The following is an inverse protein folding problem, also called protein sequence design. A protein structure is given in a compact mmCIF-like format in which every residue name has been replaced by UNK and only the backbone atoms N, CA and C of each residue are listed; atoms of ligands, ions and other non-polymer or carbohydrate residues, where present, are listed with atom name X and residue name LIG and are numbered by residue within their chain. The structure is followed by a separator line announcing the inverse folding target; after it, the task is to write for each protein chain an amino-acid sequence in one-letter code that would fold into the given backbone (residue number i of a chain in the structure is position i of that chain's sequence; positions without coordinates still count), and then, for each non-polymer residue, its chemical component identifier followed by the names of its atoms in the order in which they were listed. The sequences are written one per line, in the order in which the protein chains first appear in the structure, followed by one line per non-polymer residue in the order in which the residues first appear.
data_IF_682970939275
#
_entry.id   IF_682970939275
#
_cell.length_a   1.000
_cell.length_b   1.000
_cell.length_c   1.000
_cell.angle_alpha   90.00
_cell.angle_beta   90.00
_cell.angle_gamma   90.00
#
_symmetry.space_group_name_H-M   'P 1'
#
loop_
_entity.id
_entity.type
_entity.pdbx_description
1 polymer ?
#
# COMPACT_ATOMS: atom_id res chain seq x y z
N UNK A 1 -48.25 46.57 -12.46
CA UNK A 1 -47.39 47.56 -11.05
C UNK A 1 -46.63 47.14 -10.48
N UNK A 2 -45.68 48.37 -10.45
CA UNK A 2 -44.33 47.76 -9.45
C UNK A 2 -44.45 46.81 -8.43
N UNK A 3 -45.44 47.11 -7.61
CA UNK A 3 -45.95 45.44 -6.73
C UNK A 3 -45.90 44.40 -7.28
N UNK A 4 -47.14 44.24 -8.07
CA UNK A 4 -46.97 42.78 -9.21
C UNK A 4 -46.11 42.41 -9.42
N UNK A 5 -45.00 43.04 -9.53
CA UNK A 5 -43.59 43.28 -10.53
C UNK A 5 -42.33 42.18 -9.36
N UNK A 6 -42.56 42.72 -8.03
CA UNK A 6 -41.69 42.86 -7.17
C UNK A 6 -42.69 41.62 -6.33
N UNK A 7 -43.45 40.77 -6.29
CA UNK A 7 -43.64 39.69 -5.96
C UNK A 7 -43.28 38.74 -6.64
N UNK A 8 -43.71 39.11 -7.84
CA UNK A 8 -42.97 38.22 -8.75
C UNK A 8 -41.66 37.94 -9.11
N UNK A 9 -40.97 38.97 -8.69
CA UNK A 9 -38.89 39.00 -8.64
C UNK A 9 -39.35 37.96 -6.84
N UNK A 10 -40.03 38.01 -6.58
CA UNK A 10 -39.53 37.29 -4.99
C UNK A 10 -39.98 35.67 -5.38
N UNK A 11 -40.81 35.77 -5.87
CA UNK A 11 -41.22 34.06 -6.40
C UNK A 11 -39.94 33.61 -7.09
N UNK A 12 -39.62 34.11 -8.00
CA UNK A 12 -38.63 33.71 -8.95
C UNK A 12 -37.35 33.62 -8.33
N UNK A 13 -36.86 34.52 -6.94
CA UNK A 13 -35.89 34.09 -6.78
C UNK A 13 -36.42 32.86 -5.67
N UNK A 14 -37.11 32.74 -4.59
CA UNK A 14 -37.58 31.52 -4.00
C UNK A 14 -37.37 30.73 -4.39
N UNK A 15 -37.43 30.08 -5.98
CA UNK A 15 -37.92 29.18 -6.35
C UNK A 15 -36.28 28.54 -6.42
N UNK A 16 -35.49 29.55 -7.09
CA UNK A 16 -33.67 29.66 -7.38
C UNK A 16 -33.14 28.89 -6.35
N UNK A 17 -33.83 29.70 -5.28
CA UNK A 17 -32.45 29.36 -4.01
C UNK A 17 -33.34 28.00 -3.65
N UNK A 18 -34.75 27.31 -3.63
CA UNK A 18 -34.89 26.04 -3.11
C UNK A 18 -34.03 25.41 -4.25
N UNK A 19 -34.29 25.47 -6.04
CA UNK A 19 -33.25 24.77 -6.53
C UNK A 19 -32.17 24.33 -6.71
N UNK A 20 -31.51 25.42 -5.77
CA UNK A 20 -29.77 25.03 -5.38
C UNK A 20 -29.58 24.76 -4.16
N UNK A 21 -30.40 24.30 -3.09
CA UNK A 21 -30.20 23.88 -2.11
C UNK A 21 -30.95 22.59 -2.23
N UNK A 22 -31.15 22.29 -3.21
CA UNK A 22 -31.75 20.81 -3.42
C UNK A 22 -30.61 20.46 -4.17
N UNK A 23 -30.32 21.14 -5.41
CA UNK A 23 -28.84 20.28 -6.46
C UNK A 23 -27.77 20.36 -5.18
N UNK A 24 -27.77 21.37 -3.87
CA UNK A 24 -26.54 21.31 -2.79
C UNK A 24 -26.52 19.82 -2.41
N UNK A 25 -27.63 19.78 -1.51
CA UNK A 25 -28.18 18.47 -1.11
C UNK A 25 -28.21 17.18 -1.75
N UNK A 26 -28.49 16.95 -2.89
CA UNK A 26 -28.47 16.28 -4.02
C UNK A 26 -26.82 15.77 -4.25
N UNK A 27 -26.18 16.64 -4.29
CA UNK A 27 -24.59 16.66 -4.29
C UNK A 27 -24.07 16.33 -3.69
N UNK A 28 -24.16 17.00 -2.10
CA UNK A 28 -23.85 15.96 -0.54
C UNK A 28 -24.13 15.03 -0.56
N UNK A 29 -25.59 14.31 -0.52
CA UNK A 29 -25.53 13.19 -0.82
C UNK A 29 -25.35 12.06 -1.65
N UNK A 30 -24.93 12.62 -2.65
CA UNK A 30 -24.33 11.83 -3.66
C UNK A 30 -22.34 11.34 -3.32
N UNK A 31 -22.18 12.41 -2.28
CA UNK A 31 -20.62 12.49 -2.18
C UNK A 31 -20.72 11.52 -0.82
N UNK A 32 -21.14 11.54 -0.27
CA UNK A 32 -21.36 10.81 1.02
C UNK A 32 -21.39 9.45 0.89
N UNK A 33 -22.46 9.13 -0.27
CA UNK A 33 -22.80 7.42 -0.88
C UNK A 33 -21.33 7.37 -1.38
N UNK A 34 -20.58 8.22 -2.02
CA UNK A 34 -19.40 7.89 -2.54
C UNK A 34 -18.11 7.73 -1.36
N UNK A 35 -18.26 8.54 -0.48
CA UNK A 35 -17.33 8.18 0.72
C UNK A 35 -17.44 6.67 1.53
N UNK A 36 -18.94 6.45 1.68
CA UNK A 36 -19.31 5.00 2.12
C UNK A 36 -18.74 3.89 1.28
N UNK A 37 -18.81 3.81 0.38
CA UNK A 37 -18.39 2.94 -0.84
C UNK A 37 -16.43 3.15 -0.80
N UNK A 38 -16.21 4.06 -0.67
CA UNK A 38 -14.57 4.54 -0.01
C UNK A 38 -14.21 3.25 1.11
N UNK A 39 -15.34 3.72 2.03
CA UNK A 39 -14.67 3.51 3.43
C UNK A 39 -14.62 2.07 3.66
N UNK A 40 -16.01 1.29 2.68
CA UNK A 40 -16.05 -0.32 3.07
C UNK A 40 -15.18 -1.02 2.29
N UNK A 41 -14.63 -0.51 0.78
CA UNK A 41 -13.68 -1.07 -0.23
C UNK A 41 -12.24 -1.10 0.60
N UNK A 42 -12.14 0.27 1.32
CA UNK A 42 -10.62 0.48 2.12
C UNK A 42 -10.61 -0.43 3.19
N UNK A 43 -11.53 -0.84 4.22
CA UNK A 43 -11.63 -1.79 5.11
C UNK A 43 -11.75 -3.48 4.58
N UNK A 44 -11.96 -3.52 2.90
CA UNK A 44 -11.85 -4.76 2.56
C UNK A 44 -10.40 -4.66 1.90
N UNK A 45 -9.64 -4.00 1.81
CA UNK A 45 -8.34 -4.21 0.90
C UNK A 45 -7.40 -4.32 2.32
N UNK A 46 -7.87 -3.54 3.31
CA UNK A 46 -6.77 -3.23 4.37
C UNK A 46 -6.78 -5.19 4.96
N UNK A 47 -8.36 -5.79 4.92
CA UNK A 47 -8.39 -7.09 5.31
C UNK A 47 -7.64 -7.96 4.93
N UNK A 48 -7.57 -7.96 3.18
CA UNK A 48 -7.16 -8.98 2.67
C UNK A 48 -5.51 -8.25 2.24
N UNK A 49 -5.07 -7.42 2.81
CA UNK A 49 -3.38 -7.17 2.92
C UNK A 49 -3.39 -8.04 3.81
N UNK A 50 -3.79 -7.80 5.26
CA UNK A 50 -3.22 -8.58 6.26
C UNK A 50 -3.64 -10.10 6.15
N UNK A 51 -4.52 -10.71 5.41
CA UNK A 51 -4.80 -12.29 5.18
C UNK A 51 -3.76 -12.75 4.54
N UNK A 52 -2.79 -11.48 3.55
CA UNK A 52 -2.09 -12.07 2.55
C UNK A 52 -0.75 -12.06 3.32
N UNK A 53 -0.30 -11.30 4.60
CA UNK A 53 0.35 -11.34 5.27
C UNK A 53 0.95 -12.19 5.80
N UNK A 54 -0.25 -13.22 6.64
CA UNK A 54 -0.43 -13.81 7.48
C UNK A 54 -0.20 -15.52 6.58
N UNK A 55 -1.11 -15.03 5.58
CA UNK A 55 -0.28 -16.49 4.71
C UNK A 55 1.06 -16.68 4.13
N UNK A 56 1.75 -15.48 3.83
CA UNK A 56 3.27 -15.12 3.73
C UNK A 56 3.92 -15.93 4.69
N UNK A 57 3.79 -15.25 5.83
CA UNK A 57 4.30 -15.72 7.22
C UNK A 57 3.86 -17.50 7.80
N UNK A 58 3.07 -17.82 7.06
CA UNK A 58 2.87 -19.35 7.38
C UNK A 58 2.81 -20.38 6.40
N UNK A 59 3.34 -19.57 5.05
CA UNK A 59 4.48 -20.59 4.14
C UNK A 59 5.68 -21.82 4.72
N UNK A 60 5.19 -22.80 4.27
CA UNK A 60 6.66 -24.03 4.80
C UNK A 60 8.07 -22.81 4.67
N UNK A 61 8.76 -23.61 5.30
CA UNK A 61 10.50 -23.18 5.60
C UNK A 61 11.23 -22.75 4.19
N UNK A 62 10.98 -23.86 3.40
CA UNK A 62 11.52 -23.92 1.99
C UNK A 62 10.98 -22.80 0.89
N UNK A 63 9.70 -22.39 1.66
CA UNK A 63 8.93 -21.44 0.40
C UNK A 63 9.10 -20.16 0.75
N UNK A 64 8.76 -20.19 1.99
CA UNK A 64 9.01 -18.64 2.65
C UNK A 64 10.52 -18.24 2.36
N UNK A 65 11.62 -18.69 2.45
CA UNK A 65 13.00 -18.17 1.90
C UNK A 65 13.43 -18.18 0.75
N UNK A 66 12.29 -19.13 -0.19
CA UNK A 66 12.70 -18.53 -1.45
C UNK A 66 11.92 -17.05 -2.14
N UNK A 67 10.79 -17.36 -1.22
CA UNK A 67 10.25 -16.23 -1.75
C UNK A 67 10.99 -14.83 -1.19
N UNK A 68 11.48 -14.89 -0.16
CA UNK A 68 12.79 -13.78 0.00
C UNK A 68 14.07 -14.00 -0.63
N UNK A 69 14.20 -14.89 -1.35
CA UNK A 69 15.42 -15.08 -2.41
C UNK A 69 14.76 -14.00 -3.58
N UNK A 70 13.85 -14.21 -4.26
CA UNK A 70 12.76 -13.73 -5.05
C UNK A 70 13.02 -11.96 -4.74
N UNK A 71 12.28 -11.78 -3.91
CA UNK A 71 12.41 -10.53 -3.23
C UNK A 71 13.47 -9.91 -3.11
N UNK A 72 14.97 -10.49 -2.88
CA UNK A 72 16.31 -9.59 -2.59
C UNK A 72 16.73 -9.32 -3.86
N UNK A 73 16.72 -10.88 -4.73
CA UNK A 73 17.05 -10.39 -6.35
C UNK A 73 16.29 -9.26 -7.35
N UNK A 74 14.57 -8.56 -6.88
CA UNK A 74 14.07 -7.73 -7.12
C UNK A 74 14.52 -6.55 -6.92
N UNK A 75 15.37 -6.41 -5.69
CA UNK A 75 15.11 -5.41 -5.12
C UNK A 75 16.69 -4.69 -5.18
N UNK A 76 18.01 -5.68 -5.41
CA UNK A 76 19.35 -6.01 -5.01
C UNK A 76 19.41 -4.35 -6.17
N UNK A 77 20.26 -3.54 -5.80
CA UNK A 77 20.96 -2.66 -6.81
C UNK A 77 22.39 -2.99 -6.27
N UNK A 78 23.25 -2.72 -7.68
CA UNK A 78 24.23 -2.51 -7.71
C UNK A 78 25.55 -2.16 -6.52
N UNK A 79 26.44 -2.70 -6.11
CA UNK A 79 26.93 -2.63 -4.81
C UNK A 79 27.31 -3.62 -4.31
N UNK A 80 28.06 -4.05 -2.77
CA UNK A 80 27.53 -4.90 -2.35
C UNK A 80 26.61 -4.43 -1.11
N UNK A 81 25.82 -4.90 -1.10
CA UNK A 81 24.67 -4.95 0.19
C UNK A 81 24.72 -5.87 1.37
N UNK A 82 24.39 -5.58 2.55
CA UNK A 82 23.92 -6.26 3.78
C UNK A 82 22.52 -6.66 4.14
N UNK A 83 22.13 -8.09 3.80
CA UNK A 83 20.98 -8.29 4.50
C UNK A 83 20.85 -8.44 6.22
N UNK A 84 19.78 -7.69 6.57
CA UNK A 84 19.30 -8.09 7.65
C UNK A 84 17.65 -8.74 8.16
N UNK A 85 17.62 -9.26 8.88
CA UNK A 85 17.06 -10.40 9.20
C UNK A 85 16.54 -9.92 10.69
N UNK A 86 15.15 -10.86 10.48
CA UNK A 86 14.56 -11.06 12.57
C UNK A 86 15.54 -11.61 13.11
N UNK A 87 15.53 -11.78 14.55
CA UNK A 87 16.40 -12.89 15.06
C UNK A 87 15.84 -14.28 14.78
N UNK A 88 14.48 -14.35 14.91
CA UNK A 88 13.89 -15.91 14.44
C UNK A 88 14.02 -15.96 13.05
N UNK A 89 14.26 -15.50 12.10
CA UNK A 89 14.48 -15.91 11.17
C UNK A 89 16.29 -15.85 10.20
N UNK A 90 16.85 -15.10 11.27
CA UNK A 90 18.09 -15.15 11.28
C UNK A 90 19.08 -17.07 11.81
N UNK A 91 18.08 -17.17 12.67
CA UNK A 91 18.37 -18.37 13.66
C UNK A 91 18.10 -19.69 12.59
N UNK A 92 16.82 -19.16 11.33
CA UNK A 92 15.95 -20.34 10.90
C UNK A 92 16.44 -20.27 9.33
N UNK A 93 17.59 -19.24 8.87
CA UNK A 93 18.06 -19.26 7.66
C UNK A 93 18.73 -20.55 7.18
N UNK A 94 18.70 -21.00 6.24
CA UNK A 94 19.18 -22.12 5.27
C UNK A 94 20.60 -21.84 5.41
N UNK A 95 21.50 -22.60 5.71
CA UNK A 95 22.85 -22.70 5.50
C UNK A 95 23.02 -21.79 4.01
N UNK A 96 22.81 -22.49 2.96
CA UNK A 96 23.09 -21.49 1.60
C UNK A 96 22.44 -20.48 0.98
N UNK A 97 21.57 -19.87 1.82
CA UNK A 97 20.83 -19.19 1.61
C UNK A 97 21.49 -17.74 0.87
N UNK A 98 22.78 -17.08 1.60
CA UNK A 98 23.52 -16.09 0.72
C UNK A 98 23.78 -16.56 0.14
N UNK A 99 24.37 -17.75 -0.47
CA UNK A 99 25.06 -18.41 -1.95
C UNK A 99 24.26 -18.52 -3.09
N UNK A 100 22.98 -18.58 -2.65
CA UNK A 100 22.20 -19.03 -3.46
C UNK A 100 21.72 -17.68 -3.96
N UNK A 101 21.05 -16.56 -3.09
CA UNK A 101 20.97 -15.07 -3.65
C UNK A 101 22.26 -14.46 -4.68
N UNK A 102 23.42 -14.96 -4.32
CA UNK A 102 24.42 -14.16 -4.73
C UNK A 102 24.23 -14.81 -6.24
N UNK A 103 24.23 -15.88 -6.29
CA UNK A 103 24.03 -17.26 -7.81
C UNK A 103 22.95 -15.89 -8.91
N UNK A 104 22.12 -15.89 -7.67
CA UNK A 104 20.37 -15.27 -8.40
C UNK A 104 20.69 -13.76 -8.90
N UNK A 105 21.93 -13.17 -8.44
CA UNK A 105 22.19 -12.24 -8.58
C UNK A 105 22.45 -11.98 -9.90
N UNK A 106 23.65 -12.80 -10.36
CA UNK A 106 24.46 -12.75 -11.55
C UNK A 106 25.45 -11.99 -11.79
N UNK A 107 26.12 -11.45 -11.04
CA UNK A 107 26.89 -10.24 -10.75
C UNK A 107 26.15 -8.98 -10.61
N UNK A 108 24.88 -8.71 -11.06
CA UNK A 108 24.22 -7.29 -10.32
C UNK A 108 24.67 -7.34 -8.69
N UNK A 109 25.99 -7.05 -8.57
CA UNK A 109 26.23 -6.70 -7.17
C UNK A 109 26.07 -7.99 -6.37
N UNK A 110 26.07 -7.85 -4.94
CA UNK A 110 26.75 -8.95 -3.72
C UNK A 110 26.03 -8.56 -3.01
N UNK A 111 25.62 -9.80 -1.70
CA UNK A 111 24.98 -9.68 -0.54
C UNK A 111 25.68 -10.41 0.48
N UNK A 112 25.71 -10.02 2.01
CA UNK A 112 26.68 -10.67 3.13
C UNK A 112 25.03 -10.50 3.78
N UNK A 113 25.53 -11.61 4.70
CA UNK A 113 24.35 -11.97 5.86
C UNK A 113 25.37 -10.55 7.25
N UNK A 114 24.37 -9.58 7.65
CA UNK A 114 24.51 -8.70 8.73
C UNK A 114 23.91 -9.66 9.66
N UNK A 115 23.96 -8.49 11.00
CA UNK A 115 23.45 -8.60 12.41
C UNK A 115 21.97 -8.67 12.01
N UNK A 116 21.33 -9.30 12.86
CA UNK A 116 19.83 -9.32 13.31
C UNK A 116 18.93 -7.90 13.20
N UNK A 117 18.27 -7.35 13.26
CA UNK A 117 17.23 -6.37 13.46
C UNK A 117 16.02 -6.40 13.82
N UNK A 118 15.45 -5.02 14.45
CA UNK A 118 14.31 -5.44 15.12
C UNK A 118 12.98 -5.45 14.09
N UNK A 119 12.82 -6.03 13.23
CA UNK A 119 11.61 -6.17 12.42
C UNK A 119 10.85 -7.17 12.28
N UNK A 120 9.62 -7.45 11.94
CA UNK A 120 8.37 -8.31 11.80
C UNK A 120 9.00 -9.96 11.09
N UNK A 121 9.33 -9.03 9.85
CA UNK A 121 8.93 -10.21 8.96
C UNK A 121 9.62 -9.72 7.30
N UNK A 122 10.57 -10.27 6.40
CA UNK A 122 11.09 -9.53 5.07
C UNK A 122 12.74 -9.50 5.90
N UNK A 123 13.39 -8.39 5.14
CA UNK A 123 14.53 -7.53 5.55
C UNK A 123 14.96 -6.92 5.59
N UNK A 124 16.27 -5.92 5.72
CA UNK A 124 16.59 -4.99 4.88
C UNK A 124 17.81 -5.02 4.35
N UNK A 125 17.92 -4.23 2.86
CA UNK A 125 19.14 -4.42 2.24
C UNK A 125 19.69 -2.96 2.24
N UNK A 126 20.88 -3.55 2.93
CA UNK A 126 21.96 -1.93 3.45
C UNK A 126 23.22 -1.91 2.49
N UNK A 127 23.30 -0.78 1.97
CA UNK A 127 24.22 -0.41 0.53
C UNK A 127 24.83 0.53 1.21
N UNK A 128 25.50 0.32 2.27
CA UNK A 128 26.48 2.01 2.47
C UNK A 128 25.53 3.40 3.52
N UNK A 129 25.67 3.93 2.66
CA UNK A 129 24.15 5.08 3.13
C UNK A 129 22.81 5.03 2.56
N UNK A 130 22.41 3.97 1.54
CA UNK A 130 21.40 3.57 0.77
C UNK A 130 20.48 2.21 1.45
N UNK A 131 19.79 2.40 2.31
CA UNK A 131 18.52 1.43 2.81
C UNK A 131 17.71 0.96 1.84
N UNK A 132 17.16 -0.11 1.58
CA UNK A 132 16.17 -1.12 0.86
C UNK A 132 15.13 -1.52 1.94
N UNK A 133 14.50 -1.09 2.06
CA UNK A 133 13.19 -1.95 2.88
C UNK A 133 12.55 -2.78 2.29
N UNK A 134 12.69 -4.15 2.93
CA UNK A 134 12.01 -5.16 2.29
C UNK A 134 11.31 -6.16 2.86
N UNK A 135 10.88 -5.36 4.45
CA UNK A 135 9.83 -5.84 5.05
C UNK A 135 8.25 -5.74 4.70
N UNK A 136 8.08 -7.14 5.30
CA UNK A 136 6.20 -7.05 5.12
C UNK A 136 5.22 -5.78 4.80
N UNK A 137 5.99 -4.93 5.78
CA UNK A 137 4.69 -4.23 6.17
C UNK A 137 5.42 -2.73 5.33
N UNK A 138 6.99 -2.93 4.93
CA UNK A 138 6.90 -1.58 3.77
C UNK A 138 5.65 -2.44 2.47
N UNK A 139 6.06 -3.51 2.19
CA UNK A 139 5.47 -3.50 1.18
C UNK A 139 4.18 -4.18 1.16
N UNK A 140 3.20 -4.05 2.27
CA UNK A 140 2.06 -3.64 2.47
C UNK A 140 1.52 -2.62 2.33
N UNK A 141 2.36 -1.77 2.92
CA UNK A 141 2.31 0.06 2.73
C UNK A 141 2.27 0.01 0.83
N UNK A 142 3.34 0.00 0.45
CA UNK A 142 3.11 0.29 -0.97
C UNK A 142 2.08 -0.01 -1.93
N UNK A 143 1.73 -1.47 -1.33
CA UNK A 143 0.59 -2.10 -2.38
C UNK A 143 -0.49 -1.62 -1.75
N UNK A 144 -0.86 -1.08 -0.65
CA UNK A 144 -2.11 -0.35 -0.01
C UNK A 144 -2.03 0.91 -0.98
N UNK A 145 -1.24 1.55 -1.07
CA UNK A 145 -1.23 3.02 -1.73
C UNK A 145 -1.60 3.02 -3.10
N UNK A 146 -0.98 2.28 -3.83
CA UNK A 146 -1.42 1.98 -5.13
C UNK A 146 -2.71 1.28 -5.39
N UNK A 147 -3.09 0.66 -4.46
CA UNK A 147 -4.69 0.34 -4.42
C UNK A 147 -5.50 1.21 -4.26
N UNK A 148 -5.13 1.97 -3.11
CA UNK A 148 -6.00 3.40 -2.88
C UNK A 148 -6.20 3.77 -4.20
N UNK A 149 -4.90 4.25 -4.82
CA UNK A 149 -4.89 5.55 -5.57
C UNK A 149 -5.93 5.02 -6.76
N UNK A 150 -5.39 3.72 -7.20
CA UNK A 150 -6.80 2.88 -8.13
C UNK A 150 -8.19 3.45 -7.89
N UNK A 151 -8.42 3.21 -6.40
CA UNK A 151 -9.63 2.89 -6.15
C UNK A 151 -10.43 4.55 -6.26
N UNK A 152 -9.11 5.81 -5.91
CA UNK A 152 -10.05 6.62 -6.17
C UNK A 152 -10.36 7.41 -7.35
N UNK A 153 -8.98 6.84 -8.29
CA UNK A 153 -9.40 7.35 -9.76
C UNK A 153 -10.81 6.58 -10.30
N UNK A 154 -10.95 5.25 -9.55
CA UNK A 154 -12.34 4.39 -10.11
C UNK A 154 -13.92 5.57 -9.73
N UNK A 155 -13.39 5.94 -8.09
CA UNK A 155 -14.66 6.50 -7.33
C UNK A 155 -15.00 7.90 -7.85
N UNK A 156 -13.88 9.16 -8.04
CA UNK A 156 -13.99 10.66 -7.81
C UNK A 156 -12.88 10.93 -9.51
N UNK A 157 -12.93 10.28 -10.50
CA UNK A 157 -12.62 10.66 -11.98
C UNK A 157 -12.97 10.21 -13.46
#
# INVERSE_FOLDING_TARGET
SSAASDVYKRQERTAAEVASVLASSKSSAELKKKQTVLEGKIEAIEDMLGRAVDVLKALPKREYFEMLKELAVKNAISGDGVMRFSKDDTAKLPQNFISNVNSALSGKGSVSLGEPCDIDSGFMLVYGDIDVNCTFSSLVSEKRDELFDELNKLLFN
#
